data_IF_530502777827
#
_entry.id   IF_530502777827
#
_cell.length_a   1.000
_cell.length_b   1.000
_cell.length_c   1.000
_cell.angle_alpha   90.00
_cell.angle_beta   90.00
_cell.angle_gamma   90.00
#
_symmetry.space_group_name_H-M   'P 1'
#
loop_
_entity.id
_entity.type
_entity.pdbx_description
1 polymer ?
#
# COMPACT_ATOMS: atom_id res chain seq x y z
N UNK A 1 28.02 14.73 -4.19
CA UNK A 1 27.15 15.47 -4.80
C UNK A 1 25.68 15.33 -4.57
N UNK A 2 24.69 16.31 -4.70
CA UNK A 2 23.45 16.58 -4.71
C UNK A 2 22.65 15.66 -5.17
N UNK A 3 23.12 14.72 -6.02
CA UNK A 3 22.41 13.44 -6.18
C UNK A 3 22.58 12.65 -5.91
N UNK A 4 22.96 12.16 -4.53
CA UNK A 4 22.45 10.87 -3.53
C UNK A 4 21.05 11.96 -3.02
N UNK A 5 21.28 13.27 -2.62
CA UNK A 5 19.88 13.76 -2.10
C UNK A 5 18.81 13.34 -2.66
N UNK A 6 18.89 13.81 -4.31
CA UNK A 6 17.87 13.29 -5.01
C UNK A 6 17.18 11.96 -5.00
N UNK A 7 18.16 10.75 -5.24
CA UNK A 7 18.49 9.17 -5.61
C UNK A 7 17.50 9.04 -4.23
N UNK A 8 17.72 9.85 -2.97
CA UNK A 8 17.41 9.49 -1.62
C UNK A 8 15.70 9.80 -1.44
N UNK A 9 14.76 10.44 -2.27
CA UNK A 9 13.77 10.85 -2.26
C UNK A 9 12.94 9.62 -2.88
N UNK A 10 13.30 8.59 -3.23
CA UNK A 10 12.52 7.80 -4.06
C UNK A 10 12.82 5.99 -3.51
N UNK A 11 13.25 6.20 -2.81
CA UNK A 11 13.87 5.08 -2.13
C UNK A 11 14.52 4.40 -0.73
N UNK A 12 15.11 5.73 -0.20
CA UNK A 12 15.61 5.90 0.89
C UNK A 12 15.93 6.14 2.37
N UNK A 13 14.70 6.66 2.67
CA UNK A 13 14.00 6.40 4.02
C UNK A 13 14.76 5.28 4.62
N UNK A 14 13.93 3.98 3.95
CA UNK A 14 14.89 2.90 4.71
C UNK A 14 16.35 2.98 5.10
N UNK A 15 17.12 3.15 4.02
CA UNK A 15 18.49 2.86 3.96
C UNK A 15 19.10 3.90 5.09
N UNK A 16 18.87 4.97 5.28
CA UNK A 16 19.60 5.93 6.15
C UNK A 16 19.27 5.30 7.95
N UNK A 17 18.22 4.73 8.15
CA UNK A 17 18.21 4.03 9.56
C UNK A 17 19.15 2.83 9.55
N UNK A 18 19.44 2.18 8.31
CA UNK A 18 20.49 0.99 8.45
C UNK A 18 21.61 1.42 8.44
N UNK A 19 22.60 2.99 8.51
CA UNK A 19 23.84 3.06 7.94
C UNK A 19 24.54 3.07 9.20
N UNK A 20 23.72 3.69 10.34
CA UNK A 20 24.37 3.11 11.88
C UNK A 20 24.46 2.34 12.06
N UNK A 21 23.58 0.90 11.48
CA UNK A 21 23.27 -0.64 12.21
C UNK A 21 23.71 -1.53 10.92
N UNK A 22 24.64 -0.93 9.95
CA UNK A 22 25.22 -1.52 9.06
C UNK A 22 26.89 -1.27 8.90
N UNK A 23 27.40 -0.69 10.32
CA UNK A 23 28.54 -0.49 10.83
C UNK A 23 28.43 -1.60 11.80
N UNK A 24 29.16 -2.81 11.45
CA UNK A 24 28.86 -4.02 12.23
C UNK A 24 29.74 -3.17 13.59
N UNK A 25 29.09 -3.76 15.06
CA UNK A 25 29.62 -3.25 16.23
C UNK A 25 31.36 -3.18 16.48
N UNK A 26 31.65 -4.13 15.28
CA UNK A 26 33.22 -4.80 15.04
C UNK A 26 34.11 -3.50 14.70
N UNK A 27 32.65 -2.94 13.30
CA UNK A 27 34.11 -1.84 12.58
C UNK A 27 34.26 -0.75 13.40
N UNK A 28 32.91 -0.38 14.44
CA UNK A 28 32.97 1.06 15.22
C UNK A 28 34.24 0.71 16.20
N UNK A 29 33.86 -0.32 17.25
CA UNK A 29 35.27 -0.82 18.24
C UNK A 29 36.44 -0.87 17.70
N UNK A 30 36.82 -1.38 16.37
CA UNK A 30 38.61 -0.94 15.97
C UNK A 30 38.37 0.09 15.93
N UNK A 31 37.85 1.47 15.15
CA UNK A 31 37.33 3.03 15.23
C UNK A 31 37.61 3.36 16.49
N UNK A 32 36.85 3.38 17.63
CA UNK A 32 37.78 3.43 18.90
C UNK A 32 38.86 3.61 19.43
N UNK A 33 39.10 1.65 19.61
CA UNK A 33 40.58 1.59 19.78
C UNK A 33 41.62 2.12 19.27
N UNK A 34 41.46 2.57 18.00
CA UNK A 34 42.56 3.01 16.76
C UNK A 34 42.41 4.72 17.37
N UNK A 35 41.13 5.27 18.01
CA UNK A 35 40.96 6.40 18.40
C UNK A 35 42.18 6.53 20.01
N UNK A 36 41.98 5.69 20.68
CA UNK A 36 42.12 5.64 22.12
C UNK A 36 43.81 5.29 22.22
N UNK A 37 44.30 4.52 21.30
CA UNK A 37 45.52 3.89 21.13
C UNK A 37 46.52 4.91 20.18
N UNK A 38 46.09 6.17 19.71
CA UNK A 38 46.43 7.03 18.96
C UNK A 38 46.54 8.06 19.45
N UNK A 39 45.87 8.72 20.89
CA UNK A 39 45.99 9.60 21.24
C UNK A 39 47.11 10.39 21.75
N UNK A 40 47.96 9.55 22.56
CA UNK A 40 48.82 9.81 23.04
C UNK A 40 50.38 9.48 21.84
N UNK A 41 50.94 9.34 20.50
CA UNK A 41 51.42 8.95 19.54
C UNK A 41 51.60 10.37 18.84
N UNK A 42 52.76 10.93 18.54
CA UNK A 42 53.17 11.97 17.61
C UNK A 42 53.01 10.81 16.42
N UNK A 43 53.31 10.30 15.86
CA UNK A 43 53.68 9.63 14.99
C UNK A 43 52.39 8.37 14.45
N UNK A 44 51.05 8.66 14.88
CA UNK A 44 49.68 7.56 14.42
C UNK A 44 49.34 7.87 13.25
N UNK A 45 49.14 6.66 12.43
CA UNK A 45 48.40 7.09 11.66
C UNK A 45 47.10 7.46 11.65
N UNK A 46 46.64 8.66 10.82
CA UNK A 46 44.69 9.35 10.79
C UNK A 46 43.93 8.51 10.52
N UNK A 47 42.85 8.36 10.85
CA UNK A 47 41.62 7.44 10.46
C UNK A 47 41.60 8.14 8.93
N UNK A 48 40.65 7.60 7.74
CA UNK A 48 40.23 7.94 6.69
C UNK A 48 38.96 8.35 6.89
N UNK A 49 38.86 9.49 5.46
CA UNK A 49 37.78 10.56 5.44
C UNK A 49 36.10 9.45 6.20
N UNK A 50 35.66 8.43 5.65
CA UNK A 50 34.87 7.51 5.94
C UNK A 50 34.63 7.14 7.16
N UNK A 51 35.89 6.83 7.88
CA UNK A 51 35.83 6.34 9.55
C UNK A 51 35.84 7.80 10.31
N UNK A 52 36.27 8.42 9.95
CA UNK A 52 35.90 9.99 10.66
C UNK A 52 34.68 9.99 10.66
N UNK A 53 33.87 10.30 9.26
CA UNK A 53 32.71 10.52 9.48
C UNK A 53 31.82 9.78 10.20
N UNK A 54 32.26 8.34 9.73
CA UNK A 54 31.07 7.14 10.73
C UNK A 54 31.18 7.14 12.52
N UNK A 55 32.96 7.93 12.84
CA UNK A 55 32.88 8.32 14.26
C UNK A 55 32.43 9.60 14.95
N UNK A 56 32.18 10.25 13.80
CA UNK A 56 31.63 11.61 14.56
C UNK A 56 29.97 11.51 14.47
N UNK A 57 29.15 10.61 13.40
CA UNK A 57 27.93 9.99 14.41
C UNK A 57 27.65 9.47 15.62
N UNK A 58 28.90 8.83 15.97
CA UNK A 58 28.68 7.98 17.26
C UNK A 58 28.34 8.99 18.38
N UNK A 59 29.35 9.94 18.29
CA UNK A 59 29.59 11.28 19.08
C UNK A 59 28.12 12.09 19.36
N UNK A 60 27.39 11.99 18.43
CA UNK A 60 25.73 12.39 18.40
C UNK A 60 24.77 11.83 19.51
N UNK A 61 24.50 12.62 20.47
CA UNK A 61 23.30 12.06 21.49
C UNK A 61 22.13 11.54 21.06
N UNK A 62 21.68 10.28 20.62
CA UNK A 62 20.49 9.49 20.56
C UNK A 62 20.85 9.72 19.18
N UNK A 63 21.85 9.39 18.65
CA UNK A 63 21.81 9.48 16.93
C UNK A 63 20.46 8.83 16.27
N UNK A 64 20.34 7.49 17.20
CA UNK A 64 19.35 6.78 15.90
C UNK A 64 17.45 7.24 16.24
N UNK A 65 17.36 7.28 17.14
CA UNK A 65 16.51 8.47 17.90
C UNK A 65 15.65 9.22 17.04
N UNK A 66 16.95 10.57 17.12
CA UNK A 66 17.23 11.80 15.74
C UNK A 66 17.08 11.25 14.55
N UNK A 67 17.51 10.43 13.75
CA UNK A 67 17.48 10.09 12.56
C UNK A 67 16.48 9.63 12.38
N UNK A 68 15.23 8.64 13.30
CA UNK A 68 13.97 8.19 13.23
C UNK A 68 13.48 9.64 13.02
N UNK A 69 13.40 10.25 14.01
CA UNK A 69 12.50 11.42 14.25
C UNK A 69 12.48 12.32 12.77
N UNK A 70 13.68 12.67 12.54
CA UNK A 70 13.63 13.65 11.36
C UNK A 70 13.06 12.86 10.33
N UNK A 71 13.43 11.38 9.73
CA UNK A 71 13.05 10.49 8.63
C UNK A 71 11.15 10.49 9.04
N UNK A 72 10.72 10.33 10.01
CA UNK A 72 9.15 10.46 10.25
C UNK A 72 8.73 11.66 10.12
N UNK A 73 9.06 12.90 10.32
CA UNK A 73 8.89 14.11 9.93
C UNK A 73 8.60 14.45 8.99
N UNK A 74 9.75 14.07 8.06
CA UNK A 74 9.65 14.36 6.62
C UNK A 74 8.65 13.66 5.38
N UNK A 75 8.22 12.76 6.15
CA UNK A 75 7.20 11.63 5.82
C UNK A 75 5.91 11.64 6.18
N UNK A 76 5.53 12.43 7.22
CA UNK A 76 4.52 12.24 8.03
C UNK A 76 3.34 12.65 6.70
N UNK A 77 3.40 14.28 6.80
CA UNK A 77 2.32 15.08 5.95
C UNK A 77 1.95 14.21 4.28
N UNK A 78 2.65 13.29 4.23
CA UNK A 78 2.50 12.72 2.81
C UNK A 78 1.55 11.55 3.01
N UNK A 79 2.64 10.83 4.35
CA UNK A 79 1.83 9.38 4.85
C UNK A 79 0.18 9.91 5.58
N UNK A 80 0.32 10.66 5.83
CA UNK A 80 -1.29 10.83 6.41
C UNK A 80 -2.45 11.85 5.53
N UNK A 81 -2.14 12.43 4.30
CA UNK A 81 -2.35 12.96 3.20
C UNK A 81 -3.11 11.54 1.94
N UNK A 82 -2.03 11.10 2.26
CA UNK A 82 -1.94 9.26 1.53
C UNK A 82 -3.69 8.87 2.15
N UNK A 83 -3.40 8.90 3.78
CA UNK A 83 -4.38 7.89 4.26
C UNK A 83 -5.10 8.54 3.98
N UNK A 84 -6.30 9.69 4.52
CA UNK A 84 -6.89 10.69 4.54
C UNK A 84 -7.39 10.33 2.83
N UNK A 85 -6.89 10.72 1.77
CA UNK A 85 -7.47 10.33 0.83
C UNK A 85 -8.07 9.32 0.17
N UNK A 86 -7.98 7.97 0.41
CA UNK A 86 -8.11 6.73 0.23
C UNK A 86 -9.64 6.50 1.35
N UNK A 87 -9.09 6.89 2.24
CA UNK A 87 -10.25 6.64 3.59
C UNK A 87 -11.85 7.73 2.90
N UNK A 88 -11.32 9.13 2.42
CA UNK A 88 -12.37 9.63 1.95
C UNK A 88 -12.77 9.06 0.82
N UNK A 89 -12.14 8.32 0.26
CA UNK A 89 -12.69 7.94 -1.25
C UNK A 89 -13.67 6.67 -0.89
N UNK A 90 -13.03 5.92 0.04
CA UNK A 90 -13.90 4.59 0.36
C UNK A 90 -15.25 5.31 1.01
N UNK A 91 -15.33 6.20 2.09
CA UNK A 91 -16.49 7.02 2.51
C UNK A 91 -17.32 7.56 1.29
N UNK A 92 -16.80 8.25 0.11
CA UNK A 92 -17.86 8.52 -0.93
C UNK A 92 -17.88 7.68 -1.44
N UNK A 93 -17.48 6.32 -2.01
CA UNK A 93 -18.02 5.28 -2.45
C UNK A 93 -19.29 4.46 -2.05
N UNK A 94 -18.90 4.26 -0.52
CA UNK A 94 -20.00 3.74 -0.07
C UNK A 94 -21.21 4.58 0.00
N UNK A 95 -20.81 5.83 0.65
CA UNK A 95 -22.28 6.73 0.44
C UNK A 95 -22.86 6.57 -0.88
N UNK A 96 -22.28 6.70 -1.93
CA UNK A 96 -22.54 6.68 -3.61
C UNK A 96 -23.75 5.37 -3.53
N UNK A 97 -22.71 4.04 -2.80
CA UNK A 97 -23.80 2.82 -3.46
C UNK A 97 -24.49 2.77 -2.04
N UNK A 98 -24.81 3.25 -1.35
CA UNK A 98 -26.23 3.21 -0.18
C UNK A 98 -27.23 3.84 -0.29
N UNK A 99 -26.80 5.11 -1.16
CA UNK A 99 -27.58 6.07 -1.14
C UNK A 99 -28.39 6.69 -2.57
N UNK A 100 -27.60 5.75 -3.47
CA UNK A 100 -28.22 5.74 -4.66
C UNK A 100 -29.38 5.41 -5.36
N UNK A 101 -30.14 5.72 -5.60
CA UNK A 101 -31.54 5.28 -6.06
C UNK A 101 -32.05 4.53 -7.26
N UNK A 102 -30.55 5.11 -7.69
CA UNK A 102 -30.73 4.31 -9.49
C UNK A 102 -29.74 2.91 -9.25
N UNK A 103 -28.75 3.03 -8.51
CA UNK A 103 -28.60 1.48 -7.74
C UNK A 103 -29.07 0.61 -7.43
N UNK A 104 -30.33 1.13 -6.47
CA UNK A 104 -30.96 0.17 -5.72
C UNK A 104 -32.48 -0.37 -6.72
N UNK A 105 -32.71 0.83 -7.96
CA UNK A 105 -33.62 0.51 -8.39
C UNK A 105 -32.91 -0.82 -9.80
N UNK A 106 -31.51 -0.78 -9.97
CA UNK A 106 -31.17 -1.72 -10.77
C UNK A 106 -31.20 -2.81 -10.51
N UNK A 107 -30.69 -3.12 -9.01
CA UNK A 107 -30.66 -4.42 -7.99
C UNK A 107 -31.66 -4.99 -7.89
N UNK A 108 -32.95 -4.20 -7.53
CA UNK A 108 -34.29 -4.44 -7.73
C UNK A 108 -34.98 -5.10 -8.74
N UNK A 109 -34.64 -4.28 -10.02
CA UNK A 109 -34.82 -5.15 -11.55
C UNK A 109 -34.40 -6.42 -12.16
N UNK A 110 -33.29 -6.79 -11.48
CA UNK A 110 -32.43 -7.85 -11.52
C UNK A 110 -33.26 -9.07 -10.53
N UNK A 111 -33.40 -9.01 -9.09
CA UNK A 111 -33.73 -9.32 -8.53
C UNK A 111 -35.34 -9.99 -9.22
N UNK A 112 -36.53 -9.20 -9.27
CA UNK A 112 -37.86 -9.22 -9.76
C UNK A 112 -37.59 -10.31 -11.27
N UNK A 113 -36.46 -9.82 -11.98
CA UNK A 113 -36.25 -10.78 -13.29
C UNK A 113 -35.78 -11.95 -13.02
N UNK A 114 -35.09 -12.25 -11.97
CA UNK A 114 -34.21 -13.08 -11.48
C UNK A 114 -35.44 -14.45 -10.92
N UNK A 115 -36.26 -13.54 -10.20
CA UNK A 115 -37.66 -14.49 -9.54
C UNK A 115 -38.37 -14.86 -10.55
N UNK A 116 -38.89 -13.73 -12.11
CA UNK A 116 -40.11 -14.14 -12.09
C UNK A 116 -39.08 -15.74 -13.62
N UNK A 117 -37.70 -15.60 -13.68
CA UNK A 117 -37.38 -16.67 -14.25
C UNK A 117 -37.17 -17.92 -13.25
N UNK A 118 -36.75 -17.95 -12.41
CA UNK A 118 -37.10 -18.72 -11.63
C UNK A 118 -38.46 -19.47 -10.85
N UNK A 119 -39.13 -18.90 -11.45
CA UNK A 119 -40.82 -18.85 -10.70
C UNK A 119 -40.93 -20.37 -11.14
N UNK A 120 -41.57 -20.75 -9.72
CA UNK A 120 -41.60 -22.63 -10.11
C UNK A 120 -40.22 -23.22 -8.93
N UNK A 121 -39.21 -22.52 -8.91
CA UNK A 121 -38.45 -23.67 -7.48
C UNK A 121 -38.75 -22.86 -6.44
N UNK A 122 -39.46 -23.70 -5.66
CA UNK A 122 -39.62 -22.91 -4.19
C UNK A 122 -38.06 -22.80 -3.60
N UNK A 123 -37.09 -22.82 -3.81
CA UNK A 123 -36.00 -22.00 -3.17
C UNK A 123 -35.38 -21.08 -3.91
N UNK A 124 -35.74 -20.73 -5.05
CA UNK A 124 -34.91 -19.99 -6.61
C UNK A 124 -36.10 -18.87 -7.01
N UNK A 125 -36.56 -19.13 -6.76
CA UNK A 125 -38.05 -18.27 -7.28
C UNK A 125 -39.02 -17.00 -6.22
N UNK A 126 -38.63 -17.31 -4.96
CA UNK A 126 -39.21 -16.19 -3.91
C UNK A 126 -37.66 -15.68 -3.12
N UNK A 127 -36.81 -14.94 -3.68
CA UNK A 127 -36.11 -14.66 -3.27
C UNK A 127 -35.83 -13.03 -2.66
N UNK A 128 -35.53 -12.47 -1.43
CA UNK A 128 -35.33 -11.04 -0.93
C UNK A 128 -34.40 -10.13 -1.37
N UNK A 129 -33.06 -11.25 -2.13
CA UNK A 129 -32.46 -10.45 -2.24
C UNK A 129 -30.99 -11.85 -2.96
N UNK A 130 -29.65 -11.26 -3.60
CA UNK A 130 -28.90 -12.11 -3.94
C UNK A 130 -27.33 -11.43 -3.90
N UNK A 131 -26.24 -12.63 -3.91
CA UNK A 131 -25.10 -11.95 -3.55
C UNK A 131 -24.20 -11.40 -4.42
N UNK A 132 -24.18 -10.31 -4.60
CA UNK A 132 -23.46 -9.37 -5.45
C UNK A 132 -22.32 -10.24 -6.44
N UNK A 133 -22.13 -11.66 -5.91
CA UNK A 133 -21.13 -12.42 -7.34
C UNK A 133 -22.01 -12.82 -8.15
N UNK A 134 -22.86 -12.64 -8.16
CA UNK A 134 -23.91 -12.76 -9.39
C UNK A 134 -23.89 -12.08 -10.72
N UNK A 135 -23.26 -10.45 -10.40
CA UNK A 135 -23.71 -9.71 -11.54
C UNK A 135 -22.53 -9.86 -12.36
N UNK A 136 -21.42 -10.26 -12.46
CA UNK A 136 -20.41 -10.80 -13.40
C UNK A 136 -21.27 -11.94 -14.38
N UNK A 137 -21.97 -12.95 -13.36
CA UNK A 137 -22.34 -14.25 -14.65
C UNK A 137 -24.05 -13.43 -15.49
N UNK A 138 -24.37 -12.39 -15.12
CA UNK A 138 -25.24 -12.01 -15.75
C UNK A 138 -25.07 -11.78 -17.43
N UNK A 139 -23.93 -11.57 -17.84
CA UNK A 139 -23.66 -11.51 -19.48
C UNK A 139 -24.05 -12.25 -20.07
N UNK A 140 -23.70 -14.05 -19.37
CA UNK A 140 -23.85 -15.22 -19.78
C UNK A 140 -25.75 -15.39 -19.99
N UNK A 141 -26.43 -15.06 -19.72
CA UNK A 141 -27.56 -15.36 -19.48
C UNK A 141 -28.39 -15.14 -20.91
N UNK A 142 -28.50 -16.19 -21.42
CA UNK A 142 -28.21 -16.09 -23.25
C UNK A 142 -30.27 -16.38 -23.33
N UNK A 143 -30.58 -15.96 -24.04
CA UNK A 143 -31.93 -15.72 -24.48
C UNK A 143 -32.46 -16.88 -25.38
N UNK A 144 -33.48 -17.86 -24.98
CA UNK A 144 -34.40 -19.06 -25.97
C UNK A 144 -34.55 -18.27 -26.87
N UNK A 145 -34.10 -17.66 -27.89
CA UNK A 145 -34.61 -17.52 -29.38
C UNK A 145 -34.66 -19.01 -29.77
N UNK A 146 -35.45 -19.60 -29.43
CA UNK A 146 -36.04 -20.88 -30.40
C UNK A 146 -36.24 -20.40 -31.70
N UNK A 147 -35.25 -20.95 -32.71
CA UNK A 147 -35.73 -21.03 -34.08
C UNK A 147 -37.25 -21.66 -34.59
N UNK A 148 -38.15 -20.92 -34.16
CA UNK A 148 -39.42 -21.46 -34.78
C UNK A 148 -39.49 -20.55 -36.00
N UNK A 149 -39.02 -20.56 -36.71
CA UNK A 149 -40.06 -20.68 -38.15
C UNK A 149 -39.62 -21.35 -39.01
N UNK A 150 -41.28 -22.19 -38.97
CA UNK A 150 -41.87 -23.12 -39.70
C UNK A 150 -41.41 -24.27 -40.66
N UNK A 151 -41.50 -25.53 -40.36
CA UNK A 151 -42.01 -26.06 -40.70
C UNK A 151 -43.32 -25.82 -41.30
N UNK A 152 -44.19 -25.40 -42.15
CA UNK A 152 -45.22 -25.03 -43.04
C UNK A 152 -44.97 -25.52 -44.48
N UNK A 153 -45.64 -26.61 -44.27
CA UNK A 153 -46.07 -27.39 -46.08
C UNK A 153 -46.36 -25.90 -47.07
N UNK A 154 -45.88 -26.56 -48.54
CA UNK A 154 -46.74 -26.23 -49.37
C UNK A 154 -45.80 -27.64 -50.45
#
# INVERSE_FOLDING_TARGET
SFIFYINYRRHGARSLVSLPQRAQQEELDKIEKHIKSTKDKENAKPLDKPEQFLYQLTLIPNFNSRVFCILFQSSFCECMSSITRKLDTLQRVCKVIQDSETVKKILGLILAFGNFMNGGNRTRGQADGFSLDILPKLKDVKSSVSNQNAENKV
#
